data_IF_005873532661
#
_entry.id   IF_005873532661
#
_cell.length_a   1.000
_cell.length_b   1.000
_cell.length_c   1.000
_cell.angle_alpha   90.00
_cell.angle_beta   90.00
_cell.angle_gamma   90.00
#
_symmetry.space_group_name_H-M   'P 1'
#
loop_
_entity.id
_entity.type
_entity.pdbx_description
1 polymer ?
#
# COMPACT_ATOMS: atom_id res chain seq x y z
N UNK A 1 6.74 7.77 -2.42
CA UNK A 1 5.82 6.79 -2.34
C UNK A 1 5.49 6.00 -0.82
N UNK A 2 5.04 5.70 -0.03
CA UNK A 2 5.08 4.97 1.04
C UNK A 2 4.35 3.31 0.93
N UNK A 3 5.40 2.38 1.31
CA UNK A 3 4.46 0.80 0.95
C UNK A 3 4.69 -0.12 2.30
N UNK A 4 3.72 -0.63 2.40
CA UNK A 4 3.44 -1.45 3.96
C UNK A 4 2.96 -2.65 3.37
N UNK A 5 3.02 -3.88 4.78
CA UNK A 5 2.20 -5.05 4.49
C UNK A 5 1.24 -5.38 6.01
N UNK A 6 -0.02 -5.62 5.36
CA UNK A 6 -0.41 -6.20 6.50
C UNK A 6 -1.41 -7.74 6.37
N UNK A 7 -1.81 -8.01 7.88
CA UNK A 7 -2.69 -8.99 7.45
C UNK A 7 -3.93 -9.10 8.15
N UNK A 8 -5.42 -10.00 7.20
CA UNK A 8 -5.88 -9.93 7.49
C UNK A 8 -6.43 -11.32 7.83
N UNK A 9 -6.87 -11.38 8.60
CA UNK A 9 -7.93 -12.80 9.05
C UNK A 9 -9.19 -12.81 8.61
N UNK A 10 -8.84 -14.14 7.85
CA UNK A 10 -10.55 -14.93 7.65
C UNK A 10 -10.48 -17.01 8.30
N UNK A 11 -11.35 -17.11 7.76
CA UNK A 11 -11.36 -18.38 8.57
C UNK A 11 -10.74 -19.33 7.59
N UNK A 12 -10.08 -18.94 6.77
CA UNK A 12 -9.45 -19.73 5.94
C UNK A 12 -7.90 -19.68 5.79
N UNK A 13 -7.42 -19.10 7.66
CA UNK A 13 -6.43 -18.18 7.27
C UNK A 13 -6.04 -17.07 7.29
N UNK A 14 -4.96 -16.56 7.03
CA UNK A 14 -4.15 -15.41 7.29
C UNK A 14 -4.36 -14.77 5.74
N UNK A 15 -4.89 -13.93 4.53
CA UNK A 15 -4.57 -13.18 3.82
C UNK A 15 -3.61 -11.95 3.90
N UNK A 16 -2.33 -11.48 3.46
CA UNK A 16 -1.59 -10.72 3.48
C UNK A 16 -1.88 -9.65 2.14
N UNK A 17 -2.00 -8.40 2.82
CA UNK A 17 -2.09 -7.30 1.55
C UNK A 17 -1.09 -6.65 2.05
N UNK A 18 0.16 -5.87 0.60
CA UNK A 18 1.13 -5.14 0.36
C UNK A 18 0.10 -4.11 -0.29
N UNK A 19 0.55 -3.17 0.03
CA UNK A 19 0.19 -1.70 -0.53
C UNK A 19 0.85 -0.92 -0.84
N UNK A 20 1.00 0.07 -2.09
CA UNK A 20 1.58 0.93 -2.39
C UNK A 20 1.07 2.54 -2.43
N UNK A 21 1.43 3.28 -1.50
CA UNK A 21 0.87 4.83 -1.60
C UNK A 21 1.12 6.15 -2.13
N UNK A 22 0.85 6.92 -2.84
CA UNK A 22 1.69 8.25 -3.07
C UNK A 22 1.05 9.09 -1.63
N UNK A 23 2.16 9.45 -1.33
CA UNK A 23 2.45 10.61 -0.22
C UNK A 23 1.76 12.14 -0.55
N UNK A 24 1.56 12.34 -2.17
CA UNK A 24 1.14 13.66 -2.26
C UNK A 24 -0.40 13.93 -1.87
N UNK A 25 -0.89 13.12 -2.52
CA UNK A 25 -2.62 12.76 -2.71
C UNK A 25 -2.72 11.68 -2.00
N UNK A 26 -2.41 10.89 -1.31
CA UNK A 26 -2.60 9.71 -0.31
C UNK A 26 -3.29 8.60 -0.71
N UNK A 27 -3.27 8.48 -2.01
CA UNK A 27 -4.15 7.66 -2.87
C UNK A 27 -3.11 6.41 -2.92
N UNK A 28 -4.26 5.04 -3.14
CA UNK A 28 -3.63 3.60 -3.01
C UNK A 28 -3.37 3.42 -4.67
N UNK A 29 -1.70 3.34 -4.92
CA UNK A 29 -1.43 2.93 -6.47
C UNK A 29 -1.23 2.08 -6.72
N UNK A 30 -1.26 1.26 -6.03
CA UNK A 30 -0.85 -0.45 -6.19
C UNK A 30 -1.14 -1.42 -5.30
N UNK A 31 -1.87 -2.36 -4.77
CA UNK A 31 -1.86 -3.00 -3.95
C UNK A 31 -2.15 -4.88 -4.62
N UNK A 32 -1.48 -5.96 -3.46
CA UNK A 32 -1.78 -7.00 -4.11
C UNK A 32 -1.86 -8.25 -2.59
N UNK A 33 -2.71 -9.17 -2.87
CA UNK A 33 -2.77 -10.28 -2.22
C UNK A 33 -2.14 -11.32 -2.10
N UNK A 34 -1.83 -12.15 -1.23
CA UNK A 34 -0.89 -13.74 -0.63
C UNK A 34 -1.22 -13.96 0.38
N UNK A 35 -1.63 -15.24 0.47
CA UNK A 35 -1.79 -16.01 1.28
C UNK A 35 0.06 -16.46 2.73
N UNK A 36 0.33 -15.99 1.85
CA UNK A 36 1.60 -15.95 2.89
C UNK A 36 2.57 -14.65 2.51
N UNK A 37 3.15 -14.11 3.89
CA UNK A 37 3.99 -13.26 3.49
C UNK A 37 5.74 -13.41 3.03
N UNK A 38 5.93 -12.60 1.58
CA UNK A 38 6.49 -13.50 1.32
C UNK A 38 7.08 -11.91 0.36
N UNK A 39 8.27 -11.85 0.38
CA UNK A 39 9.40 -11.13 -0.51
C UNK A 39 8.50 -10.77 -1.74
N UNK A 40 8.14 -12.09 -2.91
CA UNK A 40 7.57 -11.61 -4.42
C UNK A 40 6.23 -10.86 -4.46
N UNK A 41 5.41 -11.19 -2.82
CA UNK A 41 4.11 -9.98 -2.47
C UNK A 41 4.32 -8.45 -2.73
N UNK A 42 5.51 -8.04 -2.10
CA UNK A 42 6.38 -7.07 -2.35
C UNK A 42 6.41 -6.45 -3.69
N UNK A 43 7.08 -7.12 -4.76
CA UNK A 43 8.28 -7.02 -5.86
C UNK A 43 7.14 -6.90 -7.03
N UNK A 44 6.00 -7.89 -6.35
CA UNK A 44 4.76 -7.89 -7.34
C UNK A 44 3.87 -6.44 -7.37
N UNK A 45 3.91 -5.99 -5.95
CA UNK A 45 3.26 -4.85 -5.37
C UNK A 45 4.03 -3.48 -6.73
N UNK A 46 5.04 -3.27 -6.16
CA UNK A 46 6.22 -2.35 -7.17
C UNK A 46 5.75 -2.61 -8.81
N UNK A 47 5.93 -4.07 -9.27
CA UNK A 47 5.95 -3.44 -10.64
C UNK A 47 4.56 -3.33 -11.26
N UNK A 48 3.58 -3.52 -10.09
CA UNK A 48 2.04 -3.57 -10.70
C UNK A 48 2.13 -1.85 -10.75
N UNK A 49 2.32 -0.80 -9.64
CA UNK A 49 2.61 0.39 -9.33
C UNK A 49 3.38 0.91 -10.55
N UNK A 50 4.47 0.57 -10.71
CA UNK A 50 5.44 0.96 -12.17
C UNK A 50 4.75 0.53 -13.44
N UNK A 51 3.99 -0.41 -13.64
CA UNK A 51 2.95 -0.61 -14.92
C UNK A 51 1.99 0.45 -15.01
N UNK A 52 1.57 0.79 -13.82
CA UNK A 52 0.50 2.06 -13.92
C UNK A 52 0.54 3.23 -13.76
N UNK A 53 2.13 3.51 -13.64
CA UNK A 53 2.84 4.73 -13.64
C UNK A 53 2.98 5.34 -15.06
N UNK A 54 2.64 5.22 -15.70
CA UNK A 54 3.17 5.23 -17.17
C UNK A 54 3.33 7.03 -17.45
N UNK A 55 4.62 6.92 -17.55
CA UNK A 55 4.39 8.53 -18.26
C UNK A 55 4.99 10.26 -17.14
N UNK A 56 4.92 10.37 -15.75
CA UNK A 56 5.10 11.25 -15.43
C UNK A 56 5.87 10.98 -14.20
N UNK A 57 7.44 10.99 -14.52
CA UNK A 57 8.21 11.31 -13.37
C UNK A 57 9.40 11.53 -13.97
N UNK A 58 9.71 13.09 -14.00
CA UNK A 58 11.21 13.77 -14.04
C UNK A 58 12.09 14.28 -12.97
N UNK A 59 10.90 13.06 -11.76
CA UNK A 59 11.62 13.48 -10.43
C UNK A 59 11.99 12.29 -9.89
N UNK A 60 13.31 12.25 -9.14
CA UNK A 60 13.64 11.06 -8.22
C UNK A 60 12.07 10.61 -7.60
N UNK A 61 12.05 8.88 -7.78
CA UNK A 61 10.94 7.91 -6.96
C UNK A 61 11.30 7.93 -5.72
N UNK A 62 10.89 8.20 -4.70
CA UNK A 62 10.99 7.63 -3.22
C UNK A 62 10.26 6.64 -2.97
N UNK A 63 10.86 5.53 -2.56
CA UNK A 63 9.65 4.44 -1.42
C UNK A 63 10.01 4.34 -0.31
N UNK A 64 9.08 4.78 0.52
CA UNK A 64 9.71 4.73 1.92
C UNK A 64 9.08 3.40 2.31
N UNK A 65 9.15 2.86 3.40
CA UNK A 65 8.64 1.26 4.12
C UNK A 65 9.20 1.38 5.72
N UNK A 66 9.05 -0.06 6.26
CA UNK A 66 9.30 -0.62 7.40
C UNK A 66 11.00 -1.42 6.92
N UNK A 67 11.42 -1.99 8.35
CA UNK A 67 12.99 -2.35 8.29
C UNK A 67 12.13 -4.10 8.00
N UNK A 68 11.06 -4.33 7.37
CA UNK A 68 10.69 -5.92 7.36
C UNK A 68 11.80 -6.82 6.64
N UNK A 69 11.76 -8.40 6.57
CA UNK A 69 12.86 -8.74 5.49
C UNK A 69 12.55 -8.47 4.40
N UNK A 70 11.38 -8.64 4.19
CA UNK A 70 10.93 -8.02 2.88
C UNK A 70 11.29 -6.64 1.91
N UNK A 71 11.41 -6.06 2.80
CA UNK A 71 12.45 -4.70 2.46
C UNK A 71 13.53 -4.29 2.25
N UNK A 72 14.16 -5.65 3.56
CA UNK A 72 15.50 -5.48 4.00
C UNK A 72 16.50 -6.46 2.78
N UNK A 73 15.24 -7.46 1.90
CA UNK A 73 15.97 -8.42 0.95
C UNK A 73 16.80 -7.91 -0.23
N UNK A 74 17.78 -8.72 -0.81
CA UNK A 74 18.71 -8.15 -1.97
C UNK A 74 17.75 -8.21 -2.91
N UNK A 75 16.78 -9.04 -3.37
CA UNK A 75 15.94 -9.09 -4.04
C UNK A 75 14.85 -7.43 -4.32
N UNK A 76 14.48 -6.90 -3.54
CA UNK A 76 14.00 -5.87 -3.12
C UNK A 76 14.62 -4.26 -3.63
N UNK A 77 15.91 -4.83 -2.99
CA UNK A 77 17.02 -3.85 -3.42
C UNK A 77 17.13 -3.47 -4.96
N UNK A 78 17.33 -4.92 -5.51
CA UNK A 78 17.65 -4.83 -7.18
C UNK A 78 16.34 -4.07 -7.84
N UNK A 79 14.92 -4.48 -7.31
CA UNK A 79 14.05 -4.20 -8.15
C UNK A 79 14.08 -2.36 -7.98
N UNK A 80 13.95 -2.19 -6.82
CA UNK A 80 14.13 -0.77 -6.96
C UNK A 80 14.65 0.04 -7.86
N UNK A 81 16.12 -0.25 -7.92
CA UNK A 81 17.39 0.27 -8.45
C UNK A 81 17.03 0.18 -9.92
N UNK A 82 16.64 -1.39 -10.44
CA UNK A 82 16.10 -1.38 -11.88
C UNK A 82 15.12 -0.29 -12.78
N UNK A 83 14.18 -0.07 -11.22
CA UNK A 83 12.98 1.17 -11.80
C UNK A 83 13.43 2.37 -11.63
N UNK A 84 14.81 2.71 -10.85
CA UNK A 84 15.03 4.00 -10.52
C UNK A 84 14.71 4.69 -9.60
N UNK A 85 14.40 3.59 -8.83
CA UNK A 85 13.62 4.08 -6.94
C UNK A 85 14.62 3.91 -6.36
N UNK A 86 14.60 5.08 -5.24
CA UNK A 86 15.71 5.30 -4.56
C UNK A 86 15.16 4.48 -2.93
N UNK A 87 15.38 3.35 -2.57
CA UNK A 87 14.25 3.32 -0.84
C UNK A 87 14.72 3.53 -0.28
N UNK A 88 13.98 4.25 0.98
CA UNK A 88 14.07 4.72 1.99
C UNK A 88 13.60 3.46 3.15
N UNK A 89 14.04 4.13 4.40
CA UNK A 89 13.49 3.16 5.49
C UNK A 89 13.45 4.06 6.66
N UNK A 90 12.49 3.42 7.95
CA UNK A 90 12.06 3.99 9.01
C UNK A 90 13.23 3.73 9.50
N UNK A 91 13.60 4.03 10.95
CA UNK A 91 15.17 4.42 11.90
C UNK A 91 13.89 3.08 12.77
N UNK A 92 14.87 2.27 12.88
CA UNK A 92 14.85 1.22 13.85
C UNK A 92 14.00 1.91 15.26
N UNK A 93 12.98 1.59 16.02
CA UNK A 93 12.22 2.26 16.91
C UNK A 93 11.53 3.72 16.79
N UNK A 94 11.64 3.99 15.64
CA UNK A 94 10.44 5.35 15.04
C UNK A 94 8.99 5.10 14.53
N UNK A 95 8.44 4.78 15.09
CA UNK A 95 7.23 4.60 14.48
C UNK A 95 6.56 5.27 13.53
N UNK A 96 6.71 6.95 13.59
CA UNK A 96 6.48 8.12 12.81
C UNK A 96 6.93 7.78 11.31
N UNK A 97 8.05 7.62 11.52
CA UNK A 97 8.42 7.22 10.00
C UNK A 97 7.65 6.11 9.09
N UNK A 98 6.93 5.18 9.73
CA UNK A 98 5.61 4.07 8.63
C UNK A 98 4.50 4.61 9.29
N UNK A 99 4.24 5.74 10.13
CA UNK A 99 2.75 6.14 10.61
C UNK A 99 1.74 6.40 9.35
N UNK A 100 2.30 6.73 8.47
CA UNK A 100 1.55 7.11 6.84
C UNK A 100 0.97 5.92 6.61
N UNK A 101 1.51 4.70 6.57
CA UNK A 101 0.96 3.66 5.92
C UNK A 101 0.40 2.65 6.90
N UNK A 102 0.70 2.41 8.16
CA UNK A 102 -0.14 2.07 9.60
C UNK A 102 -1.10 2.64 9.27
N UNK A 103 -1.41 4.14 9.03
CA UNK A 103 -3.04 5.03 9.44
C UNK A 103 -3.74 4.32 8.52
N UNK A 104 -3.48 4.35 7.52
CA UNK A 104 -4.67 3.48 6.04
C UNK A 104 -5.06 2.61 6.71
N UNK A 105 -4.43 1.26 7.26
CA UNK A 105 -4.43 0.25 7.41
C UNK A 105 -4.97 -0.40 8.81
N UNK A 106 -5.03 0.91 9.66
CA UNK A 106 -5.95 1.13 10.57
C UNK A 106 -7.30 1.85 10.73
N UNK A 107 -7.28 2.77 9.64
CA UNK A 107 -8.78 2.94 9.32
C UNK A 107 -9.88 2.11 8.36
N UNK A 108 -8.69 1.71 7.13
CA UNK A 108 -9.42 0.05 6.60
C UNK A 108 -9.72 -1.41 7.07
N UNK A 109 -9.05 -0.99 8.25
CA UNK A 109 -9.38 -2.91 9.22
C UNK A 109 -10.79 -2.32 10.40
N UNK A 110 -10.58 -1.18 10.95
CA UNK A 110 -11.91 -0.81 11.51
C UNK A 110 -12.54 -0.11 10.88
N UNK A 111 -12.84 0.42 9.65
CA UNK A 111 -13.80 0.52 8.99
C UNK A 111 -14.94 -0.10 7.84
N UNK A 112 -14.02 -1.71 7.17
CA UNK A 112 -14.46 -2.76 6.59
C UNK A 112 -13.88 -4.07 7.66
N UNK A 113 -12.98 -4.49 7.42
CA UNK A 113 -12.31 -5.90 8.06
C UNK A 113 -13.28 -6.35 9.59
N UNK A 114 -13.11 -5.55 10.23
CA UNK A 114 -13.78 -5.65 11.92
C UNK A 114 -15.31 -5.65 11.65
N UNK A 115 -15.62 -4.91 10.86
CA UNK A 115 -17.39 -4.72 10.92
C UNK A 115 -17.87 -5.95 10.17
N UNK A 116 -17.28 -6.35 9.07
CA UNK A 116 -17.65 -7.41 8.35
C UNK A 116 -17.27 -8.97 8.60
N UNK A 117 -15.84 -9.16 9.59
CA UNK A 117 -15.35 -10.37 8.91
C UNK A 117 -14.98 -11.11 8.49
N UNK A 118 -14.70 -11.12 7.18
CA UNK A 118 -14.72 -11.61 5.75
C UNK A 118 -14.06 -13.53 6.74
N UNK A 119 -14.88 -14.60 5.68
CA UNK A 119 -15.17 -15.68 5.71
C UNK A 119 -13.96 -16.51 5.06
N UNK A 120 -13.60 -16.46 4.02
CA UNK A 120 -12.89 -16.48 2.66
C UNK A 120 -11.83 -15.35 2.04
N UNK A 121 -11.20 -15.51 1.77
CA UNK A 121 -10.27 -15.26 0.92
C UNK A 121 -11.08 -14.83 -0.27
N UNK A 122 -11.65 -15.33 -1.00
CA UNK A 122 -12.21 -14.48 -2.09
C UNK A 122 -12.95 -13.52 -1.53
N UNK A 123 -13.92 -13.50 -0.58
CA UNK A 123 -14.59 -12.44 0.01
C UNK A 123 -13.52 -11.54 0.54
N UNK A 124 -12.60 -11.42 1.10
CA UNK A 124 -11.09 -10.48 1.39
C UNK A 124 -11.02 -9.76 0.08
N UNK A 125 -10.68 -10.51 -0.61
CA UNK A 125 -10.13 -9.59 -2.03
C UNK A 125 -11.08 -9.02 -2.37
N UNK A 126 -12.32 -9.60 -2.71
CA UNK A 126 -13.61 -8.23 -2.82
C UNK A 126 -13.63 -7.26 -1.87
N UNK A 127 -13.51 -7.48 -0.96
CA UNK A 127 -13.64 -6.05 0.48
C UNK A 127 -13.09 -5.73 -0.10
N UNK A 128 -11.40 -5.79 -0.09
CA UNK A 128 -10.31 -4.92 -0.45
C UNK A 128 -10.62 -3.96 -1.34
N UNK A 129 -10.75 -4.80 -2.44
CA UNK A 129 -10.92 -4.45 -3.96
C UNK A 129 -12.11 -2.78 -3.73
N UNK A 130 -13.14 -3.18 -3.39
CA UNK A 130 -14.74 -2.46 -2.99
C UNK A 130 -14.18 -1.32 -2.22
N UNK A 131 -12.91 -1.21 -0.95
CA UNK A 131 -12.90 -0.14 0.20
C UNK A 131 -11.87 0.46 -0.67
N UNK A 132 -10.87 -0.35 -1.20
CA UNK A 132 -9.81 0.60 -2.21
C UNK A 132 -10.57 1.52 -3.02
N UNK A 133 -11.01 1.48 -3.72
CA UNK A 133 -12.03 1.99 -4.65
C UNK A 133 -13.26 3.37 -4.17
N UNK A 134 -13.53 2.70 -3.62
CA UNK A 134 -14.17 3.88 -2.22
C UNK A 134 -13.64 4.76 -1.42
N UNK A 135 -11.95 4.39 -1.22
CA UNK A 135 -10.83 5.33 -0.81
C UNK A 135 -10.24 6.13 -1.79
N UNK A 136 -10.33 5.70 -2.55
CA UNK A 136 -9.10 6.31 -3.62
C UNK A 136 -10.61 7.58 -4.63
N UNK A 137 -11.72 7.44 -4.43
CA UNK A 137 -12.58 7.60 -5.44
C UNK A 137 -13.74 8.59 -4.59
N UNK A 138 -13.93 8.23 -3.55
CA UNK A 138 -15.23 9.06 -2.56
C UNK A 138 -14.59 9.29 -1.60
N UNK A 139 -13.78 8.88 -0.64
CA UNK A 139 -13.47 9.34 0.71
C UNK A 139 -13.06 10.52 1.03
N UNK A 140 -13.36 11.24 1.54
CA UNK A 140 -13.19 12.87 1.71
C UNK A 140 -11.98 12.71 2.30
N UNK A 141 -11.10 13.45 2.77
CA UNK A 141 -10.07 13.68 3.26
C UNK A 141 -10.22 14.66 4.13
N UNK A 142 -9.95 15.04 5.24
CA UNK A 142 -9.97 16.43 6.59
C UNK A 142 -9.59 17.53 6.17
N UNK A 143 -8.16 17.16 5.26
CA UNK A 143 -7.38 18.17 4.82
C UNK A 143 -7.79 19.23 4.00
N UNK A 144 -8.17 18.07 3.01
CA UNK A 144 -8.65 19.11 1.40
C UNK A 144 -9.74 19.09 0.69
N UNK A 145 -10.86 18.48 1.55
CA UNK A 145 -12.00 18.53 1.46
C UNK A 145 -12.45 17.84 -0.07
N UNK A 146 -11.33 16.79 0.19
CA UNK A 146 -11.59 16.24 -1.58
C UNK A 146 -11.24 14.71 -1.47
N UNK A 147 -11.45 13.63 -1.99
CA UNK A 147 -11.20 12.45 -2.46
C UNK A 147 -9.51 12.49 -3.06
N UNK A 148 -8.74 11.12 -2.69
CA UNK A 148 -7.62 11.14 -2.75
C UNK A 148 -7.11 11.28 -4.42
N UNK A 149 -7.82 10.56 -5.31
CA UNK A 149 -7.61 10.83 -6.69
C UNK A 149 -7.97 12.38 -7.42
N UNK A 150 -9.28 12.79 -6.51
CA UNK A 150 -9.66 14.09 -7.01
C UNK A 150 -8.40 15.07 -7.06
N UNK A 151 -7.92 15.09 -5.82
CA UNK A 151 -6.54 16.09 -5.50
C UNK A 151 -5.50 15.61 -6.63
N UNK A 152 -5.30 14.74 -7.50
CA UNK A 152 -4.37 14.51 -8.63
C UNK A 152 -4.64 15.08 -9.91
N UNK A 153 -6.18 15.32 -9.89
CA UNK A 153 -6.55 16.26 -10.86
C UNK A 153 -6.62 17.43 -10.55
N UNK A 154 -6.65 18.39 -9.54
CA UNK A 154 -6.49 19.65 -9.24
C UNK A 154 -4.78 20.25 -9.14
N UNK A 155 -4.06 19.88 -10.00
CA UNK A 155 -2.67 20.20 -10.10
C UNK A 155 -2.46 19.98 -11.40
#
# INVERSE_FOLDING_TARGET
MGTDISYIHTKQGILYLSMIRDLYDNSIVAYKTGTQQTVNLVLDTIRLAMKQQKKTVAAELQLHSDQGFQYTSRAYFNLTQAYGITPSMSRKGNPYDNAMAENFFSIFKTECIYRHKPATFSEANEMIDRYILFYNHERIQLKTGEAPLARRLSY
#
